data_IF_033931302532
#
_entry.id   IF_033931302532
#
_cell.length_a   1.000
_cell.length_b   1.000
_cell.length_c   1.000
_cell.angle_alpha   90.00
_cell.angle_beta   90.00
_cell.angle_gamma   90.00
#
_symmetry.space_group_name_H-M   'P 1'
#
loop_
_entity.id
_entity.type
_entity.pdbx_description
1 polymer ?
#
# COMPACT_ATOMS: atom_id res chain seq x y z
N UNK A 1 -11.56 -23.19 17.04
CA UNK A 1 -10.29 -22.89 16.23
C UNK A 1 -11.07 -21.81 16.58
N UNK A 2 -10.34 -20.97 17.92
CA UNK A 2 -10.46 -20.19 18.41
C UNK A 2 -9.77 -18.53 17.43
N UNK A 3 -10.57 -17.61 17.35
CA UNK A 3 -9.99 -16.26 15.85
C UNK A 3 -8.75 -15.97 16.52
N UNK A 4 -7.94 -15.97 17.46
CA UNK A 4 -6.89 -15.73 17.52
C UNK A 4 -5.44 -17.28 16.74
N UNK A 5 -6.23 -18.61 17.13
CA UNK A 5 -5.31 -19.53 16.25
C UNK A 5 -5.57 -19.22 14.58
N UNK A 6 -7.07 -18.64 14.13
CA UNK A 6 -6.71 -18.27 12.66
C UNK A 6 -5.60 -17.34 12.68
N UNK A 7 -6.04 -16.08 13.37
CA UNK A 7 -4.77 -14.91 12.93
C UNK A 7 -3.49 -15.11 12.84
N UNK A 8 -3.22 -16.18 13.96
CA UNK A 8 -1.53 -16.41 14.22
C UNK A 8 -1.07 -17.36 12.90
N UNK A 9 -1.95 -18.68 12.71
CA UNK A 9 -1.40 -19.19 11.23
C UNK A 9 -1.47 -18.10 9.92
N UNK A 10 -2.47 -16.99 9.72
CA UNK A 10 -2.00 -16.11 8.70
C UNK A 10 -0.87 -15.40 8.56
N UNK A 11 -0.65 -14.80 9.97
CA UNK A 11 0.46 -14.48 10.19
C UNK A 11 1.62 -15.04 10.06
N UNK A 12 1.93 -16.47 10.48
CA UNK A 12 3.30 -16.98 10.58
C UNK A 12 3.34 -17.46 9.07
N UNK A 13 2.43 -17.37 8.01
CA UNK A 13 2.57 -17.93 6.65
C UNK A 13 3.05 -16.70 5.99
N UNK A 14 2.06 -15.62 6.32
CA UNK A 14 2.17 -13.91 5.34
C UNK A 14 3.14 -13.48 5.35
N UNK A 15 3.68 -13.31 6.53
CA UNK A 15 5.15 -12.63 7.13
C UNK A 15 6.05 -12.90 6.54
N UNK A 16 6.68 -14.10 6.03
CA UNK A 16 7.55 -14.81 5.57
C UNK A 16 7.62 -14.81 3.89
N UNK A 17 6.17 -14.63 3.84
CA UNK A 17 5.55 -15.06 2.44
C UNK A 17 6.60 -13.46 1.73
N UNK A 18 5.93 -12.29 2.28
CA UNK A 18 5.98 -11.14 2.40
C UNK A 18 7.49 -10.71 2.08
N UNK A 19 7.99 -11.10 3.36
CA UNK A 19 9.76 -10.68 3.16
C UNK A 19 10.53 -11.62 2.17
N UNK A 20 9.87 -12.98 1.82
CA UNK A 20 11.04 -13.67 0.77
C UNK A 20 10.37 -13.18 -0.11
N UNK A 21 9.34 -12.89 -0.55
CA UNK A 21 9.38 -11.79 -2.02
C UNK A 21 10.27 -10.42 -1.98
N UNK A 22 10.26 -9.77 -1.26
CA UNK A 22 10.88 -8.48 -0.84
C UNK A 22 12.32 -9.08 -0.98
N UNK A 23 12.83 -10.11 -0.60
CA UNK A 23 14.28 -10.84 -0.60
C UNK A 23 14.37 -11.42 -1.87
N UNK A 24 14.00 -12.27 -2.75
CA UNK A 24 14.03 -12.68 -4.46
C UNK A 24 13.84 -10.91 -5.09
N UNK A 25 12.72 -10.27 -5.04
CA UNK A 25 12.44 -9.34 -5.69
C UNK A 25 12.16 -9.68 -7.17
N UNK A 26 12.49 -8.67 -8.21
CA UNK A 26 11.88 -8.73 -9.08
C UNK A 26 10.32 -9.17 -9.75
N UNK A 27 9.96 -10.49 -10.53
CA UNK A 27 8.92 -10.94 -11.09
C UNK A 27 8.45 -12.11 -9.85
N UNK A 28 9.02 -11.82 -8.38
CA UNK A 28 8.64 -13.09 -7.28
C UNK A 28 7.77 -11.75 -6.69
N UNK A 29 8.33 -10.16 -6.71
CA UNK A 29 7.95 -9.32 -5.92
C UNK A 29 6.51 -8.64 -6.28
N UNK A 30 7.00 -8.95 -7.81
CA UNK A 30 5.91 -8.01 -8.87
C UNK A 30 4.62 -9.15 -8.67
N UNK A 31 4.88 -10.19 -8.97
CA UNK A 31 3.80 -11.42 -8.65
C UNK A 31 2.80 -11.43 -7.24
N UNK A 32 3.75 -10.61 -6.03
CA UNK A 32 2.85 -11.04 -4.84
C UNK A 32 1.88 -9.54 -4.89
N UNK A 33 2.35 -8.52 -5.10
CA UNK A 33 1.94 -6.85 -5.38
C UNK A 33 0.43 -7.91 -6.17
N UNK A 34 0.54 -8.29 -7.77
CA UNK A 34 -0.72 -8.26 -8.44
C UNK A 34 -1.54 -9.10 -7.89
N UNK A 35 -0.66 -10.24 -6.92
CA UNK A 35 -2.15 -11.11 -6.19
C UNK A 35 -2.79 -10.20 -4.79
N UNK A 36 -2.01 -9.62 -3.97
CA UNK A 36 -2.37 -8.26 -3.44
C UNK A 36 -3.72 -7.50 -4.25
N UNK A 37 -3.05 -6.99 -5.04
CA UNK A 37 -3.67 -5.98 -5.66
C UNK A 37 -5.24 -6.33 -6.13
N UNK A 38 -5.25 -7.44 -6.63
CA UNK A 38 -6.54 -8.59 -7.39
C UNK A 38 -7.38 -8.72 -6.25
N UNK A 39 -7.12 -9.52 -5.14
CA UNK A 39 -7.92 -9.69 -4.27
C UNK A 39 -8.12 -8.15 -3.41
N UNK A 40 -7.80 -7.30 -3.39
CA UNK A 40 -7.87 -5.89 -2.97
C UNK A 40 -8.84 -5.16 -3.75
N UNK A 41 -8.93 -5.41 -4.67
CA UNK A 41 -10.18 -4.83 -5.76
C UNK A 41 -11.07 -5.58 -5.69
N UNK A 42 -10.58 -6.52 -5.59
CA UNK A 42 -12.23 -8.06 -6.01
C UNK A 42 -12.78 -7.21 -4.85
N UNK A 43 -12.47 -7.32 -3.25
CA UNK A 43 -13.60 -6.93 -2.19
C UNK A 43 -13.46 -5.31 -2.52
N UNK A 44 -13.27 -4.26 -2.55
CA UNK A 44 -13.36 -2.90 -2.57
C UNK A 44 -14.52 -2.84 -4.03
N UNK A 45 -14.46 -3.76 -4.90
CA UNK A 45 -15.91 -3.82 -6.06
C UNK A 45 -16.99 -4.20 -5.47
N UNK A 46 -16.94 -5.46 -4.39
CA UNK A 46 -17.50 -6.17 -4.18
C UNK A 46 -18.56 -5.19 -3.32
N UNK A 47 -17.80 -4.40 -2.28
CA UNK A 47 -18.21 -3.61 -0.76
C UNK A 47 -19.30 -2.43 -2.16
N UNK A 48 -18.50 -2.04 -2.99
CA UNK A 48 -19.14 -1.08 -4.19
C UNK A 48 -20.75 -0.92 -4.59
N UNK A 49 -20.68 -2.56 -4.67
CA UNK A 49 -21.80 -2.96 -5.41
C UNK A 49 -23.26 -3.31 -4.30
N UNK A 50 -22.44 -3.46 -3.08
CA UNK A 50 -23.50 -3.87 -2.14
C UNK A 50 -24.01 -2.36 -1.76
N UNK A 51 -22.96 -1.60 -1.76
CA UNK A 51 -23.39 0.31 -2.02
C UNK A 51 -24.65 0.65 -2.47
N UNK A 52 -24.86 -0.29 -3.83
CA UNK A 52 -26.14 0.20 -4.69
C UNK A 52 -25.25 1.02 -6.23
N UNK A 53 -23.68 1.23 -6.15
CA UNK A 53 -23.18 1.56 -7.54
C UNK A 53 -22.86 0.72 -7.76
N UNK A 54 -22.50 0.64 -9.66
CA UNK A 54 -22.14 -0.20 -10.73
C UNK A 54 -20.68 0.11 -11.30
N UNK A 55 -19.74 -0.08 -10.80
CA UNK A 55 -18.70 -0.19 -10.95
C UNK A 55 -18.33 -0.95 -12.10
N UNK A 56 -17.12 -0.54 -13.30
CA UNK A 56 -16.39 -1.11 -14.19
C UNK A 56 -15.43 -2.30 -13.22
N UNK A 57 -15.97 -3.17 -12.21
CA UNK A 57 -15.08 -4.06 -11.80
C UNK A 57 -14.09 -5.13 -12.44
N UNK A 58 -14.57 -5.62 -13.52
CA UNK A 58 -13.67 -5.95 -14.21
C UNK A 58 -12.54 -5.31 -14.98
N UNK A 59 -13.09 -4.35 -15.87
CA UNK A 59 -12.56 -3.60 -16.25
C UNK A 59 -11.36 -2.58 -15.43
N UNK A 60 -11.66 -2.13 -14.24
CA UNK A 60 -10.97 -1.62 -12.92
C UNK A 60 -9.51 -2.77 -12.76
N UNK A 61 -9.90 -4.14 -12.22
CA UNK A 61 -8.76 -5.13 -11.97
C UNK A 61 -7.85 -4.91 -13.31
N UNK A 62 -8.47 -5.14 -14.37
CA UNK A 62 -7.49 -5.32 -15.86
C UNK A 62 -6.61 -4.08 -15.84
N UNK A 63 -7.23 -3.14 -15.55
CA UNK A 63 -6.55 -1.82 -15.35
C UNK A 63 -5.56 -1.59 -14.11
N UNK A 64 -5.78 -1.74 -13.22
CA UNK A 64 -4.75 -2.56 -12.07
C UNK A 64 -3.80 -3.11 -12.39
N UNK A 65 -4.13 -4.17 -13.00
CA UNK A 65 -3.00 -5.32 -12.71
C UNK A 65 -2.06 -4.51 -13.88
N UNK A 66 -2.61 -4.60 -15.28
CA UNK A 66 -1.72 -3.95 -16.17
C UNK A 66 -1.18 -2.66 -15.86
N UNK A 67 -1.68 -1.53 -15.52
CA UNK A 67 -0.83 -0.91 -14.46
C UNK A 67 0.34 -1.01 -13.92
N UNK A 68 0.38 -2.02 -12.67
CA UNK A 68 1.54 -2.36 -12.26
C UNK A 68 2.77 -3.08 -12.65
N UNK A 69 1.98 -3.84 -13.87
CA UNK A 69 2.95 -4.51 -15.06
C UNK A 69 4.05 -3.55 -15.52
N UNK A 70 3.17 -2.44 -16.04
CA UNK A 70 3.42 -1.07 -16.75
C UNK A 70 4.49 -0.55 -16.37
N UNK A 71 4.20 -0.33 -15.21
CA UNK A 71 5.42 0.40 -13.58
C UNK A 71 6.70 -0.37 -13.39
N UNK A 72 6.46 -1.58 -13.56
CA UNK A 72 7.74 -2.00 -13.32
C UNK A 72 8.08 -2.63 -14.67
N UNK A 73 8.00 -2.50 -16.02
CA UNK A 73 8.67 -2.27 -17.49
C UNK A 73 9.40 -1.02 -17.95
N UNK A 74 8.27 -0.04 -17.12
CA UNK A 74 8.43 1.66 -17.63
C UNK A 74 10.23 2.45 -16.84
N UNK A 75 10.39 2.77 -18.09
CA UNK A 75 12.02 3.36 -18.02
C UNK A 75 12.00 4.86 -17.18
N UNK A 76 11.03 5.22 -17.67
CA UNK A 76 10.86 6.81 -17.04
C UNK A 76 9.33 7.12 -16.51
N UNK A 77 9.38 8.73 -15.91
CA UNK A 77 8.52 9.61 -15.05
C UNK A 77 7.25 9.78 -16.16
N UNK A 78 7.67 9.71 -17.21
CA UNK A 78 6.94 10.35 -18.64
C UNK A 78 5.63 9.40 -18.99
N UNK A 79 6.43 8.16 -18.84
CA UNK A 79 5.44 6.70 -19.42
C UNK A 79 4.77 6.48 -18.11
N UNK A 80 4.64 6.49 -17.21
CA UNK A 80 3.92 6.68 -15.95
C UNK A 80 3.17 7.62 -15.70
N UNK A 81 3.01 8.99 -16.59
CA UNK A 81 2.30 9.85 -16.62
C UNK A 81 1.52 9.86 -17.67
N UNK A 82 1.72 8.85 -18.62
CA UNK A 82 1.07 8.61 -20.25
C UNK A 82 0.25 7.61 -19.50
N UNK A 83 1.01 6.69 -19.18
CA UNK A 83 -0.18 5.37 -18.37
C UNK A 83 -1.22 5.30 -17.89
N UNK A 84 -1.41 6.69 -17.11
CA UNK A 84 -2.03 7.11 -15.95
C UNK A 84 -3.29 7.92 -16.51
N UNK A 85 -2.87 8.76 -17.40
CA UNK A 85 -3.58 9.38 -17.84
C UNK A 85 -4.45 8.54 -18.91
N UNK A 86 -3.32 7.56 -19.99
CA UNK A 86 -4.58 6.68 -20.73
C UNK A 86 -5.52 6.00 -19.57
N UNK A 87 -4.92 5.58 -18.65
CA UNK A 87 -6.32 4.73 -17.64
C UNK A 87 -7.52 5.36 -17.19
N UNK A 88 -6.82 6.57 -16.78
CA UNK A 88 -7.96 7.44 -16.09
C UNK A 88 -9.55 7.59 -17.43
N UNK A 89 -9.12 7.96 -18.84
CA UNK A 89 -9.49 8.78 -19.89
C UNK A 89 -10.08 7.58 -20.16
N UNK A 90 -9.45 6.29 -20.15
CA UNK A 90 -10.44 4.75 -21.00
C UNK A 90 -11.83 4.78 -19.86
N UNK A 91 -11.13 4.97 -18.47
CA UNK A 91 -12.31 4.32 -18.02
C UNK A 91 -13.47 5.74 -17.60
N UNK A 92 -13.61 6.93 -18.04
CA UNK A 92 -14.31 7.71 -18.16
C UNK A 92 -14.92 7.46 -19.45
N UNK A 93 -14.53 7.19 -20.20
CA UNK A 93 -14.96 7.12 -22.01
C UNK A 93 -16.51 5.92 -21.96
N UNK A 94 -15.96 4.97 -21.08
CA UNK A 94 -16.17 3.30 -20.62
C UNK A 94 -17.86 3.63 -20.03
N UNK A 95 -17.41 5.21 -19.69
CA UNK A 95 -18.93 5.57 -18.75
C UNK A 95 -19.64 6.19 -19.27
N UNK A 96 -19.31 6.52 -20.37
CA UNK A 96 -20.35 7.56 -20.96
C UNK A 96 -21.73 6.52 -21.31
N UNK A 97 -23.20 7.81 -21.53
CA UNK A 97 -24.15 7.08 -21.77
C UNK A 97 -24.69 5.81 -20.78
N UNK A 98 -24.05 5.75 -19.63
CA UNK A 98 -24.32 4.91 -18.42
C UNK A 98 -25.34 5.37 -17.29
N UNK A 99 -26.29 5.39 -16.83
CA UNK A 99 -26.53 6.10 -16.00
C UNK A 99 -26.40 5.60 -14.43
N UNK A 100 -25.78 6.82 -13.74
CA UNK A 100 -24.92 6.97 -12.62
C UNK A 100 -23.47 7.23 -13.02
N UNK A 101 -23.63 7.34 -14.41
CA UNK A 101 -21.90 7.57 -14.85
C UNK A 101 -21.00 8.10 -14.20
N UNK A 102 -20.71 9.25 -13.44
CA UNK A 102 -20.15 9.94 -12.75
C UNK A 102 -19.70 9.50 -11.71
N UNK A 103 -20.95 8.72 -10.58
CA UNK A 103 -20.67 7.98 -9.62
C UNK A 103 -20.15 6.89 -9.30
N UNK A 104 -20.02 5.89 -10.82
CA UNK A 104 -19.70 4.81 -11.26
C UNK A 104 -18.28 4.58 -11.93
N UNK A 105 -17.88 5.68 -12.48
CA UNK A 105 -16.72 6.21 -12.78
C UNK A 105 -15.72 6.75 -11.95
N UNK A 106 -16.35 7.43 -10.94
CA UNK A 106 -15.71 7.97 -9.72
C UNK A 106 -15.09 6.98 -8.91
N UNK A 107 -16.29 5.50 -8.42
CA UNK A 107 -15.86 4.38 -7.71
C UNK A 107 -14.69 3.93 -8.19
N UNK A 108 -15.00 2.99 -9.76
CA UNK A 108 -13.93 2.52 -10.29
C UNK A 108 -12.70 3.36 -10.51
N UNK A 109 -12.56 4.68 -10.60
CA UNK A 109 -11.44 5.41 -10.69
C UNK A 109 -10.81 5.38 -9.08
N UNK A 110 -11.67 5.07 -7.84
CA UNK A 110 -11.12 5.47 -6.51
C UNK A 110 -10.20 3.71 -6.49
N UNK A 111 -11.26 2.94 -6.94
CA UNK A 111 -10.75 1.49 -6.66
C UNK A 111 -9.34 1.22 -6.99
N UNK A 112 -8.76 1.98 -8.84
CA UNK A 112 -7.79 2.06 -8.95
C UNK A 112 -6.71 2.79 -8.63
N UNK A 113 -7.35 4.04 -7.79
CA UNK A 113 -6.18 4.94 -7.19
C UNK A 113 -5.45 4.04 -6.26
N UNK A 114 -6.52 4.16 -5.70
CA UNK A 114 -6.38 3.52 -4.11
C UNK A 114 -5.58 2.25 -3.59
N UNK A 115 -5.82 1.61 -4.55
CA UNK A 115 -5.19 -0.17 -4.43
C UNK A 115 -3.77 -0.10 -5.32
N UNK A 116 -4.06 -0.44 -6.58
CA UNK A 116 -2.99 -0.64 -7.40
C UNK A 116 -2.23 0.54 -7.70
N UNK A 117 -2.46 1.65 -7.83
CA UNK A 117 -1.71 2.62 -7.79
C UNK A 117 -0.73 2.96 -6.97
N UNK A 118 -1.19 2.88 -5.52
CA UNK A 118 -0.66 2.91 -4.81
C UNK A 118 0.27 2.07 -4.26
N UNK A 119 -0.30 0.91 -4.50
CA UNK A 119 0.93 -0.42 -4.70
C UNK A 119 1.36 -0.50 -5.65
N UNK A 120 1.56 -0.17 -6.87
CA UNK A 120 2.78 0.38 -7.64
C UNK A 120 4.07 1.24 -7.15
N UNK A 121 3.78 1.58 -6.07
CA UNK A 121 4.86 2.61 -5.60
C UNK A 121 6.33 1.71 -4.76
N UNK A 122 5.78 0.53 -4.39
CA UNK A 122 6.39 -0.62 -4.27
C UNK A 122 7.24 -1.29 -5.21
N UNK A 123 6.48 -1.49 -6.09
CA UNK A 123 7.56 -1.90 -7.15
C UNK A 123 8.24 -1.10 -8.09
N UNK A 124 7.67 0.16 -8.24
CA UNK A 124 8.70 1.36 -8.31
C UNK A 124 9.97 1.65 -7.75
N UNK A 125 10.17 1.88 -6.72
CA UNK A 125 10.97 1.56 -5.28
C UNK A 125 11.63 0.54 -5.60
N UNK A 126 11.33 -0.46 -6.27
CA UNK A 126 12.09 -1.93 -6.38
C UNK A 126 13.20 -1.70 -7.53
N UNK A 127 12.01 -1.34 -8.63
CA UNK A 127 13.41 -0.73 -9.71
C UNK A 127 13.96 0.26 -10.20
N UNK A 128 13.58 1.49 -9.36
CA UNK A 128 14.24 2.87 -9.03
C UNK A 128 15.69 2.61 -8.91
N UNK A 129 15.81 2.00 -7.54
CA UNK A 129 17.01 1.94 -6.70
C UNK A 129 17.58 0.81 -7.21
N UNK A 130 18.81 1.04 -8.52
CA UNK A 130 19.47 0.01 -8.83
C UNK A 130 20.56 -0.81 -8.35
N UNK A 131 20.90 -0.28 -6.95
CA UNK A 131 21.83 -1.11 -6.02
C UNK A 131 20.40 -1.65 -5.15
N UNK A 132 20.81 -3.33 -5.30
CA UNK A 132 20.32 -4.33 -4.83
C UNK A 132 20.05 -4.02 -3.19
N UNK A 133 20.82 -3.02 -2.80
CA UNK A 133 20.80 -2.45 -0.89
C UNK A 133 19.86 -1.80 -0.93
N UNK A 134 19.50 -0.49 -1.98
CA UNK A 134 18.64 0.68 -1.65
C UNK A 134 17.05 0.22 -2.09
N UNK A 135 16.64 -0.70 -3.20
CA UNK A 135 15.61 -1.33 -3.16
C UNK A 135 15.21 -2.18 -2.35
N UNK A 136 15.97 -3.11 -2.07
CA UNK A 136 15.81 -3.89 -0.69
C UNK A 136 15.39 -3.10 0.11
N UNK A 137 16.43 -2.41 0.50
CA UNK A 137 16.33 -1.56 2.11
C UNK A 137 15.30 -0.90 2.42
N UNK A 138 14.54 0.12 1.35
CA UNK A 138 13.88 0.75 1.22
C UNK A 138 12.59 0.43 1.66
N UNK A 139 11.87 -1.08 0.66
CA UNK A 139 11.17 -1.78 0.63
C UNK A 139 10.38 -2.41 1.96
N UNK A 140 11.74 -2.70 2.83
CA UNK A 140 11.83 -3.69 3.91
C UNK A 140 11.28 -2.62 5.08
N UNK A 141 11.90 -1.97 4.77
CA UNK A 141 12.23 -0.82 5.94
C UNK A 141 10.65 -0.01 5.93
N UNK A 142 10.11 0.30 4.77
CA UNK A 142 8.59 0.68 5.05
C UNK A 142 7.47 -0.38 5.28
N UNK A 143 7.58 -1.71 5.50
CA UNK A 143 7.26 -3.04 6.20
C UNK A 143 7.28 -2.89 7.49
N UNK A 144 8.79 -2.82 8.10
CA UNK A 144 8.61 -2.84 9.39
C UNK A 144 8.31 -1.67 10.08
N UNK A 145 8.56 -0.52 9.44
CA UNK A 145 8.16 0.78 9.92
C UNK A 145 6.64 0.69 10.47
N UNK A 146 5.72 0.56 8.94
CA UNK A 146 4.56 0.06 9.46
C UNK A 146 4.15 -0.98 10.50
N UNK A 147 4.54 -2.03 10.81
CA UNK A 147 4.41 -3.01 11.66
C UNK A 147 5.06 -2.68 13.08
N UNK A 148 5.46 -1.70 13.20
CA UNK A 148 5.92 -1.08 14.18
C UNK A 148 5.29 0.07 14.84
N UNK A 149 4.66 0.82 13.99
CA UNK A 149 3.56 1.71 14.04
C UNK A 149 2.62 1.21 14.34
N UNK A 150 2.18 0.48 13.98
CA UNK A 150 0.60 -0.20 14.24
C UNK A 150 0.70 -0.52 15.68
N UNK A 151 1.99 -1.45 15.54
CA UNK A 151 2.45 -2.37 17.33
C UNK A 151 2.07 -1.05 18.52
N UNK A 152 3.27 -0.41 18.27
CA UNK A 152 3.27 0.73 19.46
C UNK A 152 1.99 1.65 19.15
N UNK A 153 1.35 2.17 18.00
CA UNK A 153 -0.04 2.19 18.44
C UNK A 153 -0.75 1.49 19.10
N UNK A 154 -1.20 0.57 19.10
CA UNK A 154 -1.82 -0.72 19.65
C UNK A 154 -1.18 -0.76 21.31
N UNK A 155 -0.20 -0.60 21.86
CA UNK A 155 0.69 -1.24 22.50
C UNK A 155 0.22 -0.01 23.71
N UNK A 156 1.25 1.19 23.26
CA UNK A 156 1.16 2.59 24.24
C UNK A 156 -0.92 3.17 24.25
N UNK A 157 -1.34 2.37 22.97
CA UNK A 157 -3.15 3.55 23.35
C UNK A 157 -3.90 2.38 24.22
N UNK A 158 -3.44 1.08 24.10
CA UNK A 158 -3.83 0.15 25.02
C UNK A 158 -3.40 0.78 26.71
N UNK A 159 -2.39 1.09 27.28
CA UNK A 159 -1.72 0.81 28.29
C UNK A 159 -1.94 2.52 29.01
N UNK A 160 -2.35 4.07 27.86
CA UNK A 160 -1.80 4.81 28.17
C UNK A 160 -2.78 5.95 27.47
N UNK A 161 -3.82 5.52 26.55
CA UNK A 161 -4.67 5.70 25.81
C UNK A 161 -6.20 6.51 26.67
N UNK A 162 -5.82 8.02 26.56
CA UNK A 162 -7.09 8.53 27.58
C UNK A 162 -7.94 9.63 26.57
N UNK A 163 -7.55 9.98 25.11
CA UNK A 163 -8.12 10.83 24.30
C UNK A 163 -8.31 10.00 22.53
N UNK A 164 -9.56 10.00 22.72
CA UNK A 164 -9.86 8.95 21.40
C UNK A 164 -9.71 9.91 20.26
N UNK A 165 -8.72 9.50 19.05
CA UNK A 165 -9.03 10.18 18.31
C UNK A 165 -9.82 10.06 16.65
N UNK A 166 -10.69 9.03 16.63
CA UNK A 166 -11.83 8.81 15.83
C UNK A 166 -12.87 8.08 16.82
N UNK A 167 -13.45 8.70 16.98
CA UNK A 167 -14.58 7.73 18.10
C UNK A 167 -15.38 6.82 16.88
N UNK A 168 -15.67 8.08 16.01
CA UNK A 168 -17.22 7.59 15.09
C UNK A 168 -16.85 6.43 14.31
N UNK A 169 -15.13 6.12 13.45
CA UNK A 169 -14.67 5.43 12.65
C UNK A 169 -14.24 4.34 13.80
N UNK A 170 -13.29 4.55 14.36
CA UNK A 170 -12.53 3.57 15.07
C UNK A 170 -12.67 3.93 16.43
N UNK A 171 -13.58 3.51 17.49
CA UNK A 171 -13.28 3.88 18.77
C UNK A 171 -12.35 3.33 19.84
N UNK A 172 -11.50 2.24 19.15
CA UNK A 172 -10.64 1.73 19.69
C UNK A 172 -8.92 2.70 19.86
N UNK A 173 -9.00 3.86 18.34
CA UNK A 173 -7.42 4.25 18.29
C UNK A 173 -7.73 6.13 19.40
N UNK A 174 -6.55 5.82 20.10
CA UNK A 174 -6.33 7.02 21.09
C UNK A 174 -4.89 8.10 20.12
N UNK A 175 -5.35 9.05 20.45
CA UNK A 175 -3.92 10.20 20.08
C UNK A 175 -2.56 9.95 20.59
N UNK A 176 -2.77 9.66 22.00
CA UNK A 176 -1.34 9.10 22.87
C UNK A 176 -0.98 7.59 22.07
N UNK A 177 -1.69 6.85 21.25
CA UNK A 177 -1.15 5.32 20.18
C UNK A 177 -0.72 6.10 19.38
N UNK A 178 -1.41 6.89 18.75
CA UNK A 178 -1.27 7.37 17.09
C UNK A 178 0.35 8.50 17.06
N UNK A 179 0.33 8.90 18.19
CA UNK A 179 1.60 10.09 18.35
C UNK A 179 3.05 8.63 18.75
N UNK A 180 2.41 7.60 19.65
CA UNK A 180 3.55 6.50 20.27
C UNK A 180 4.07 5.78 18.49
N UNK A 181 3.14 5.24 17.83
CA UNK A 181 3.22 4.80 16.50
C UNK A 181 3.86 5.70 15.56
N UNK A 182 3.44 6.88 15.48
CA UNK A 182 4.51 7.61 14.82
C UNK A 182 6.17 8.13 15.53
N UNK A 183 5.98 8.38 16.30
CA UNK A 183 7.20 8.05 17.03
C UNK A 183 8.33 6.75 16.45
N UNK A 184 7.47 5.72 16.73
CA UNK A 184 7.95 4.16 16.06
C UNK A 184 8.16 4.33 14.67
N UNK A 185 7.63 4.40 13.63
CA UNK A 185 8.02 4.52 12.48
C UNK A 185 9.33 5.56 11.90
N UNK A 186 9.57 6.59 13.06
CA UNK A 186 10.48 7.53 12.64
C UNK A 186 11.94 6.56 13.39
N UNK A 187 11.53 6.22 14.51
CA UNK A 187 12.56 5.60 14.94
C UNK A 187 13.28 4.30 14.37
N UNK A 188 12.56 3.38 13.34
CA UNK A 188 12.61 2.77 12.60
C UNK A 188 13.51 3.06 11.74
N UNK A 189 13.23 4.20 11.15
CA UNK A 189 13.76 4.93 9.83
C UNK A 189 15.20 5.48 10.02
N UNK A 190 15.22 5.54 11.68
CA UNK A 190 16.59 6.15 11.91
C UNK A 190 17.56 5.13 12.36
N UNK A 191 17.18 4.31 13.11
CA UNK A 191 17.79 2.56 12.63
C UNK A 191 18.42 2.43 11.97
N UNK A 192 17.90 2.40 10.57
CA UNK A 192 18.22 2.25 9.43
C UNK A 192 19.19 2.98 8.86
N UNK A 193 18.91 4.09 9.68
CA UNK A 193 19.56 4.99 8.42
C UNK A 193 21.40 5.09 9.55
N UNK A 194 21.27 5.10 10.48
CA UNK A 194 22.46 4.49 11.48
C UNK A 194 22.88 3.26 11.19
N UNK A 195 22.52 2.44 10.77
CA UNK A 195 23.29 1.02 10.09
C UNK A 195 23.55 1.27 8.75
N UNK A 196 23.73 2.38 8.00
CA UNK A 196 24.28 2.45 6.95
C UNK A 196 23.32 1.75 5.54
N UNK A 197 21.73 1.05 6.14
CA UNK A 197 21.07 0.62 4.99
C UNK A 197 20.42 1.59 3.91
N UNK A 198 20.31 3.20 4.84
CA UNK A 198 19.54 4.18 4.10
C UNK A 198 20.82 5.12 3.49
N UNK A 199 21.53 5.49 4.35
CA UNK A 199 22.46 6.41 4.25
C UNK A 199 22.94 7.11 3.01
N UNK A 200 23.26 5.82 1.95
CA UNK A 200 22.79 6.08 0.57
C UNK A 200 21.91 6.71 -0.33
N UNK A 201 20.92 7.01 0.47
CA UNK A 201 19.30 6.70 -0.43
C UNK A 201 18.66 8.00 0.21
N UNK A 202 18.88 8.52 1.24
CA UNK A 202 18.24 9.51 1.75
C UNK A 202 19.40 9.72 2.95
N UNK A 203 18.85 11.51 2.83
CA UNK A 203 19.91 12.40 3.80
C UNK A 203 19.15 12.17 5.14
N UNK A 204 19.29 12.82 6.53
CA UNK A 204 19.04 12.90 7.62
C UNK A 204 17.73 13.42 7.52
N UNK A 205 17.50 15.09 6.73
CA UNK A 205 16.29 15.80 6.90
C UNK A 205 14.94 14.59 6.33
N UNK A 206 15.60 13.59 4.96
CA UNK A 206 14.52 12.64 4.76
C UNK A 206 14.19 11.68 5.07
N UNK A 207 15.15 10.99 5.91
CA UNK A 207 14.81 10.13 7.12
C UNK A 207 13.86 10.25 8.00
N UNK A 208 14.23 11.60 8.50
CA UNK A 208 12.74 11.84 9.51
C UNK A 208 11.55 12.47 9.17
N UNK A 209 11.78 13.19 7.57
CA UNK A 209 10.26 13.20 6.96
C UNK A 209 9.52 11.83 6.68
N UNK A 210 10.61 10.62 6.17
CA UNK A 210 9.53 9.74 5.23
C UNK A 210 9.38 9.01 6.48
N UNK A 211 10.18 8.64 7.74
CA UNK A 211 9.44 8.11 9.08
C UNK A 211 8.27 8.65 9.38
#
# INVERSE_FOLDING_TARGET
MGNFMKRMVVNVIGVPLVLGAIYFGGMVFVGLVLVISFFGMYEFYGLVKEKGFSPLSLFGIIAGLLWIIFVYVSMGFYELVYGFILVFVTILTLMQGVSGAIANASTTLFGFIYIPFFLSFLVRARVEFSNYASGYGLVLILFVSVWACDSLAYLVGKVVGRHKLSPSVSPAKTVEGSIAGFLGSVAVFLVFYYSGWLADVLDFPRTIVLG
#
